data_IF_825751224967
#
_entry.id   IF_825751224967
#
_cell.length_a   1.000
_cell.length_b   1.000
_cell.length_c   1.000
_cell.angle_alpha   90.00
_cell.angle_beta   90.00
_cell.angle_gamma   90.00
#
_symmetry.space_group_name_H-M   'P 1'
#
loop_
_entity.id
_entity.type
_entity.pdbx_description
1 polymer ?
#
# COMPACT_ATOMS: atom_id res chain seq x y z
N UNK A 1 0.51 0.03 -10.19
CA UNK A 1 1.19 -0.86 -9.61
C UNK A 1 2.86 -0.57 -10.13
N UNK A 2 2.83 -1.14 -11.39
CA UNK A 2 3.79 -1.21 -12.21
C UNK A 2 5.16 -0.12 -11.59
N UNK A 3 4.86 0.85 -11.25
CA UNK A 3 6.21 1.37 -10.64
C UNK A 3 5.93 1.49 -8.61
N UNK A 4 4.62 0.83 -8.46
CA UNK A 4 4.99 0.50 -6.87
C UNK A 4 6.19 -0.69 -6.59
N UNK A 5 5.86 -1.80 -7.73
CA UNK A 5 6.94 -2.86 -7.76
C UNK A 5 8.42 -2.92 -8.45
N UNK A 6 8.54 -1.25 -8.54
CA UNK A 6 9.75 -1.02 -9.07
C UNK A 6 10.05 -1.62 -10.08
N UNK A 7 8.74 -1.82 -11.56
CA UNK A 7 9.09 -2.23 -13.15
C UNK A 7 8.96 -3.91 -12.68
N UNK A 8 9.29 -4.82 -11.41
CA UNK A 8 9.37 -6.16 -11.47
C UNK A 8 8.11 -6.68 -12.04
N UNK A 9 8.30 -7.25 -13.52
CA UNK A 9 7.47 -8.20 -14.16
C UNK A 9 7.28 -9.72 -13.49
N UNK A 10 8.14 -9.82 -12.72
CA UNK A 10 7.64 -11.27 -12.03
C UNK A 10 7.09 -11.19 -10.63
N UNK A 11 7.31 -10.11 -10.19
CA UNK A 11 7.00 -9.45 -8.55
C UNK A 11 4.88 -8.82 -9.50
N UNK A 12 5.12 -8.50 -10.46
CA UNK A 12 3.97 -7.98 -10.84
C UNK A 12 3.17 -9.08 -11.66
N UNK A 13 3.36 -9.95 -12.00
CA UNK A 13 2.44 -11.26 -12.36
C UNK A 13 2.24 -12.46 -11.07
N UNK A 14 3.23 -12.27 -10.20
CA UNK A 14 2.50 -13.03 -8.80
C UNK A 14 1.43 -12.46 -8.37
N UNK A 15 1.62 -10.88 -8.07
CA UNK A 15 0.75 -9.96 -7.74
C UNK A 15 -0.78 -10.50 -8.03
N UNK A 16 -0.49 -10.18 -9.96
CA UNK A 16 -1.55 -10.42 -10.54
C UNK A 16 -2.61 -11.54 -10.49
N UNK A 17 -1.47 -12.60 -10.71
CA UNK A 17 -2.27 -14.00 -10.54
C UNK A 17 -3.15 -14.17 -9.21
N UNK A 18 -2.31 -13.68 -8.15
CA UNK A 18 -3.23 -13.61 -6.88
C UNK A 18 -4.15 -13.49 -6.60
N UNK A 19 -4.64 -11.94 -7.29
CA UNK A 19 -5.76 -11.67 -7.38
C UNK A 19 -6.41 -11.57 -8.11
N UNK A 20 -6.27 -12.87 -9.04
CA UNK A 20 -7.11 -14.25 -10.06
C UNK A 20 -7.04 -12.98 -11.48
N UNK A 21 -6.11 -12.38 -11.94
CA UNK A 21 -5.94 -11.26 -12.68
C UNK A 21 -4.90 -12.65 -13.97
N UNK A 22 -5.22 -13.40 -14.53
CA UNK A 22 -4.26 -14.15 -15.45
C UNK A 22 -4.12 -13.62 -16.66
N UNK A 23 -2.99 -13.41 -17.01
CA UNK A 23 -2.36 -12.66 -18.30
C UNK A 23 -1.43 -13.33 -18.90
N UNK A 24 -1.30 -13.58 -20.57
CA UNK A 24 -0.03 -14.11 -20.77
C UNK A 24 1.45 -13.16 -20.99
N UNK A 25 2.03 -14.24 -20.37
CA UNK A 25 3.09 -13.70 -20.14
C UNK A 25 3.88 -12.76 -21.35
N UNK A 26 4.26 -12.88 -22.17
CA UNK A 26 4.40 -12.24 -23.45
C UNK A 26 3.74 -11.26 -23.50
N UNK A 27 2.44 -11.00 -23.21
CA UNK A 27 1.33 -9.68 -23.54
C UNK A 27 1.78 -8.99 -21.99
N UNK A 28 1.63 -9.45 -21.00
CA UNK A 28 2.26 -8.73 -19.77
C UNK A 28 3.67 -8.51 -19.56
N UNK A 29 4.51 -8.71 -20.28
CA UNK A 29 5.83 -8.03 -20.41
C UNK A 29 6.35 -7.18 -21.34
N UNK A 30 5.21 -7.33 -22.61
CA UNK A 30 5.34 -6.46 -23.17
C UNK A 30 4.61 -4.79 -23.23
N UNK A 31 3.62 -5.14 -22.54
CA UNK A 31 2.13 -3.79 -21.92
C UNK A 31 3.19 -3.09 -21.02
N UNK A 32 4.01 -4.04 -20.32
CA UNK A 32 4.89 -3.58 -18.83
C UNK A 32 5.97 -2.59 -19.28
N UNK A 33 6.65 -2.80 -20.74
CA UNK A 33 8.02 -2.68 -20.81
C UNK A 33 7.49 -1.20 -21.77
N UNK A 34 6.53 -0.85 -22.40
CA UNK A 34 5.93 0.63 -23.20
C UNK A 34 5.24 1.31 -21.87
N UNK A 35 4.80 0.43 -20.69
CA UNK A 35 4.48 1.42 -19.55
C UNK A 35 5.50 2.02 -19.21
N UNK A 36 6.85 1.04 -18.79
CA UNK A 36 7.89 1.74 -17.71
C UNK A 36 8.53 2.77 -18.65
N UNK A 37 8.87 2.26 -20.17
CA UNK A 37 9.34 3.33 -21.09
C UNK A 37 8.45 4.65 -21.51
N UNK A 38 7.17 4.64 -21.43
CA UNK A 38 6.33 5.92 -21.09
C UNK A 38 6.67 6.50 -19.76
N UNK A 39 6.06 6.33 -18.70
CA UNK A 39 6.04 6.81 -17.61
C UNK A 39 7.63 6.88 -17.81
N UNK A 40 9.07 6.44 -17.76
CA UNK A 40 10.16 7.28 -17.23
C UNK A 40 10.74 8.18 -18.11
N UNK A 41 9.88 8.58 -19.30
CA UNK A 41 10.49 9.84 -20.58
C UNK A 41 9.66 10.69 -20.54
N UNK A 42 8.20 10.06 -19.74
CA UNK A 42 6.81 11.13 -20.74
C UNK A 42 6.08 11.51 -19.28
N UNK A 43 6.11 10.90 -18.22
CA UNK A 43 5.34 10.72 -16.95
C UNK A 43 5.93 10.12 -15.83
N UNK A 44 7.19 11.12 -15.57
CA UNK A 44 8.21 10.80 -14.33
C UNK A 44 6.96 11.12 -13.21
N UNK A 45 6.38 12.23 -13.59
CA UNK A 45 5.40 11.99 -11.96
C UNK A 45 4.38 11.06 -11.45
N UNK A 46 4.12 9.94 -12.23
CA UNK A 46 3.90 8.57 -11.67
C UNK A 46 4.85 7.91 -11.25
N UNK A 47 6.31 8.01 -11.34
CA UNK A 47 6.50 6.96 -10.63
C UNK A 47 6.25 6.90 -8.89
N UNK A 48 6.62 6.18 -8.49
CA UNK A 48 6.21 5.80 -6.81
C UNK A 48 7.46 5.48 -6.32
N UNK A 49 8.15 6.74 -5.06
CA UNK A 49 9.19 5.78 -4.77
C UNK A 49 8.23 5.80 -3.11
N UNK A 50 8.99 4.49 -2.58
CA UNK A 50 8.71 3.89 -1.48
C UNK A 50 9.78 4.38 -0.43
N UNK A 51 9.67 4.75 0.54
CA UNK A 51 10.65 5.27 1.90
C UNK A 51 11.29 4.58 1.64
N UNK A 52 12.59 5.23 2.39
CA UNK A 52 13.64 4.12 2.46
C UNK A 52 13.84 4.06 4.30
N UNK A 53 13.41 5.08 5.27
CA UNK A 53 13.27 4.98 6.37
C UNK A 53 11.71 5.29 7.03
N UNK A 54 11.38 4.94 8.35
CA UNK A 54 10.02 5.95 8.81
C UNK A 54 10.15 7.50 8.61
N UNK A 55 8.87 8.12 8.29
CA UNK A 55 8.83 9.56 8.34
C UNK A 55 8.32 9.66 9.92
N UNK A 56 9.38 9.56 10.55
CA UNK A 56 9.14 10.41 12.11
C UNK A 56 9.07 11.75 11.78
N UNK A 57 9.22 12.37 11.15
CA UNK A 57 8.67 13.65 11.41
C UNK A 57 7.24 14.01 10.94
N UNK A 58 6.11 13.60 9.91
CA UNK A 58 4.94 13.15 9.63
C UNK A 58 4.43 12.46 10.91
N UNK A 59 4.95 11.42 11.59
CA UNK A 59 4.66 10.62 12.47
C UNK A 59 4.08 11.25 13.34
N UNK A 60 5.39 12.38 13.99
CA UNK A 60 5.35 13.50 15.26
C UNK A 60 4.28 14.10 15.25
N UNK A 61 3.32 14.74 14.14
CA UNK A 61 1.95 15.08 14.18
C UNK A 61 0.91 14.40 14.30
N UNK A 62 0.82 13.37 13.99
CA UNK A 62 -0.46 12.66 14.19
C UNK A 62 -0.79 12.02 15.55
N UNK A 63 -1.98 12.71 15.87
CA UNK A 63 -3.02 12.67 17.15
C UNK A 63 -3.19 10.96 17.83
N UNK A 64 -3.02 11.11 19.17
CA UNK A 64 -3.65 9.71 19.61
C UNK A 64 -3.88 8.80 18.64
N UNK A 65 -5.18 9.01 18.13
CA UNK A 65 -6.20 7.71 17.70
C UNK A 65 -5.52 7.56 16.45
N UNK A 66 -5.05 8.49 15.67
CA UNK A 66 -4.20 8.42 13.95
C UNK A 66 -2.67 7.18 14.48
N UNK A 67 -2.02 7.45 15.77
CA UNK A 67 -1.00 6.75 15.73
C UNK A 67 -1.86 5.48 16.43
N UNK A 68 -2.66 5.22 17.24
CA UNK A 68 -3.60 4.31 17.13
C UNK A 68 -3.85 3.05 16.15
N UNK A 69 -4.38 3.49 15.29
CA UNK A 69 -4.58 3.13 13.61
C UNK A 69 -3.85 2.40 12.93
N UNK A 70 -2.29 3.24 13.07
CA UNK A 70 -1.15 2.80 13.25
C UNK A 70 -0.63 1.44 13.53
N UNK A 71 -0.13 1.40 14.56
CA UNK A 71 -0.29 0.35 15.31
C UNK A 71 -1.08 -0.11 15.12
N UNK A 72 -2.39 -0.67 15.01
CA UNK A 72 -3.37 -1.47 15.43
C UNK A 72 -3.04 -2.46 13.37
N UNK A 73 -3.05 -1.33 12.52
CA UNK A 73 -2.26 -1.89 11.25
C UNK A 73 -1.28 -2.84 11.05
N UNK A 74 -0.38 -2.08 12.20
CA UNK A 74 1.04 -3.12 12.11
C UNK A 74 0.76 -4.67 12.74
N UNK A 75 -0.24 -4.59 13.92
CA UNK A 75 -0.19 -5.36 14.83
C UNK A 75 -0.95 -7.06 13.31
N UNK A 76 -2.08 -6.11 12.50
CA UNK A 76 -2.60 -7.09 11.40
C UNK A 76 -1.77 -7.40 10.66
N UNK A 77 -0.64 -7.06 10.17
CA UNK A 77 0.63 -7.09 9.08
C UNK A 77 1.57 -8.38 9.70
N UNK A 78 1.75 -8.24 11.07
CA UNK A 78 2.67 -9.66 11.93
C UNK A 78 1.95 -10.38 11.42
N UNK A 79 0.17 -10.86 11.23
CA UNK A 79 -0.40 -11.85 11.67
C UNK A 79 -0.23 -12.70 10.57
N UNK A 80 0.24 -13.37 9.81
CA UNK A 80 0.94 -14.11 8.94
C UNK A 80 -0.32 -15.21 8.26
N UNK A 81 -1.74 -15.41 9.71
CA UNK A 81 -2.35 -16.36 8.83
C UNK A 81 -3.61 -15.84 8.21
N UNK A 82 -3.58 -14.51 8.16
CA UNK A 82 -4.30 -13.67 7.28
C UNK A 82 -4.75 -13.73 6.04
N UNK A 83 -5.56 -14.60 5.30
CA UNK A 83 -5.69 -14.54 3.99
C UNK A 83 -6.44 -12.88 3.45
N UNK A 84 -5.81 -12.83 2.05
CA UNK A 84 -6.33 -10.97 1.86
C UNK A 84 -7.60 -10.77 2.07
N UNK A 85 -8.53 -11.24 2.03
CA UNK A 85 -9.84 -10.86 2.44
C UNK A 85 -9.94 -10.47 3.57
N UNK A 86 -9.92 -11.38 4.59
CA UNK A 86 -9.61 -11.27 6.12
C UNK A 86 -9.00 -10.02 6.85
N UNK A 87 -8.01 -9.90 6.00
CA UNK A 87 -6.95 -8.64 6.51
C UNK A 87 -7.35 -7.70 5.70
N UNK A 88 -7.95 -7.49 4.75
CA UNK A 88 -9.00 -6.52 4.81
C UNK A 88 -9.76 -5.82 5.40
N UNK A 89 -10.82 -7.09 5.74
CA UNK A 89 -11.87 -6.75 6.55
C UNK A 89 -11.47 -6.21 8.12
N UNK A 90 -10.21 -6.95 8.67
CA UNK A 90 -9.99 -5.94 9.81
C UNK A 90 -9.08 -4.96 9.64
N UNK A 91 -8.43 -4.82 8.43
CA UNK A 91 -7.75 -3.40 8.33
C UNK A 91 -8.91 -1.96 8.11
N UNK A 92 -10.12 -2.94 7.78
CA UNK A 92 -11.29 -1.86 7.99
C UNK A 92 -12.14 -1.72 8.74
N UNK A 93 -12.13 -2.55 9.54
CA UNK A 93 -12.60 -2.41 11.19
C UNK A 93 -11.65 -1.77 12.21
N UNK A 94 -10.21 -1.55 11.94
CA UNK A 94 -9.24 -0.22 12.93
C UNK A 94 -10.06 0.54 13.12
N UNK A 95 -11.10 1.40 11.68
CA UNK A 95 -11.65 2.96 11.94
C UNK A 95 -13.42 2.84 12.80
N UNK A 96 -13.59 1.76 12.95
CA UNK A 96 -14.94 1.12 13.37
C UNK A 96 -15.46 2.21 14.03
N UNK A 97 -16.59 2.68 13.80
CA UNK A 97 -17.78 3.73 14.32
C UNK A 97 -19.00 3.10 14.26
N UNK A 98 -20.15 3.84 15.50
CA UNK A 98 -21.53 4.16 14.79
C UNK A 98 -21.80 4.79 13.79
N UNK A 99 -21.65 6.08 13.75
CA UNK A 99 -21.88 6.43 12.24
C UNK A 99 -20.86 5.91 11.25
N UNK A 100 -21.44 5.62 10.37
CA UNK A 100 -21.27 5.24 8.86
C UNK A 100 -20.51 6.22 8.34
N UNK A 101 -20.97 7.61 8.16
CA UNK A 101 -20.08 8.30 7.60
C UNK A 101 -18.53 9.19 8.32
N UNK A 102 -18.68 8.85 9.35
CA UNK A 102 -17.78 8.76 10.27
C UNK A 102 -16.35 8.12 10.41
N UNK A 103 -16.85 6.82 9.90
CA UNK A 103 -16.13 5.78 9.76
C UNK A 103 -15.75 5.71 8.29
N UNK A 104 -16.06 5.92 6.86
CA UNK A 104 -16.04 6.08 5.98
C UNK A 104 -14.72 7.26 6.11
N UNK A 105 -14.82 8.27 6.57
CA UNK A 105 -14.15 9.76 6.84
C UNK A 105 -12.49 8.97 7.14
N UNK A 106 -12.85 8.12 8.30
CA UNK A 106 -11.57 7.28 9.28
C UNK A 106 -11.18 6.61 8.24
N UNK A 107 -11.74 5.51 7.63
CA UNK A 107 -11.20 4.72 7.10
C UNK A 107 -10.37 5.33 5.93
N UNK A 108 -10.66 6.61 4.97
CA UNK A 108 -9.98 6.83 4.04
C UNK A 108 -8.68 8.16 4.68
N UNK A 109 -8.91 8.24 5.94
CA UNK A 109 -7.83 9.21 6.45
C UNK A 109 -6.67 7.43 6.90
N UNK A 110 -6.78 6.65 7.73
CA UNK A 110 -5.70 5.57 7.35
C UNK A 110 -5.35 5.71 6.15
N UNK A 111 -5.53 5.47 5.21
CA UNK A 111 -5.18 4.99 3.95
C UNK A 111 -4.61 5.79 3.42
N UNK A 112 -5.02 7.29 3.37
CA UNK A 112 -4.14 8.44 3.43
C UNK A 112 -2.62 8.60 3.90
N UNK A 113 -2.95 8.08 5.48
CA UNK A 113 -1.74 8.44 6.21
C UNK A 113 -0.48 7.35 5.77
N UNK A 114 -1.14 5.78 5.57
CA UNK A 114 -0.08 4.74 4.98
C UNK A 114 0.66 5.44 3.85
N UNK A 115 -0.41 5.86 2.86
CA UNK A 115 0.26 6.54 1.33
C UNK A 115 1.27 7.59 2.15
N UNK A 116 0.81 8.31 2.98
CA UNK A 116 2.17 9.63 3.21
C UNK A 116 3.43 8.84 3.89
N UNK A 117 3.13 7.82 4.64
CA UNK A 117 4.21 7.55 5.51
C UNK A 117 5.24 6.36 4.76
N UNK A 118 4.90 5.97 3.21
CA UNK A 118 5.38 4.88 3.02
C UNK A 118 5.76 5.47 1.45
N UNK A 119 4.64 6.67 0.59
CA UNK A 119 5.17 7.16 -0.58
C UNK A 119 5.26 8.11 -0.51
N UNK A 120 5.02 9.02 0.63
CA UNK A 120 4.95 10.58 0.66
C UNK A 120 4.15 11.46 -0.52
N UNK A 121 2.80 9.95 -0.87
CA UNK A 121 1.58 10.82 -1.45
C UNK A 121 0.58 10.69 -0.49
N UNK A 122 -0.53 11.83 -1.12
CA UNK A 122 -1.86 11.46 -0.45
C UNK A 122 -2.99 10.08 -1.22
N UNK A 123 -2.57 10.11 -2.36
CA UNK A 123 -3.27 9.35 -2.97
C UNK A 123 -1.75 7.68 -3.25
N UNK A 124 -2.62 6.50 -3.22
CA UNK A 124 -1.94 5.11 -3.48
C UNK A 124 -3.03 4.52 -4.53
N UNK A 125 -2.18 2.88 -4.82
CA UNK A 125 -2.88 1.64 -6.02
C UNK A 125 -4.14 1.39 -4.02
N UNK A 126 -5.08 0.29 -4.46
CA UNK A 126 -5.83 0.23 -3.68
C UNK A 126 -5.06 -0.76 -2.68
N UNK A 127 -5.55 -0.66 -1.89
CA UNK A 127 -4.55 -1.21 -0.18
C UNK A 127 -4.14 -2.75 -0.24
N UNK A 128 -4.89 -3.60 -1.17
CA UNK A 128 -4.08 -5.01 -1.48
C UNK A 128 -3.23 -5.03 -2.20
N UNK A 129 -2.94 -4.27 -3.23
CA UNK A 129 -1.76 -4.03 -4.42
C UNK A 129 -0.60 -3.38 -3.49
N UNK A 130 -1.10 -2.42 -2.54
CA UNK A 130 -0.61 -1.31 -2.06
C UNK A 130 0.62 -2.40 -0.84
N UNK A 131 -0.30 -3.35 0.30
CA UNK A 131 0.19 -4.07 0.56
C UNK A 131 1.26 -5.40 0.68
N UNK A 132 0.78 -5.91 -1.06
CA UNK A 132 1.59 -6.80 -1.67
C UNK A 132 2.49 -6.46 -2.42
N UNK A 133 2.48 -5.32 -2.75
CA UNK A 133 3.41 -4.32 -3.72
C UNK A 133 4.68 -4.12 -3.05
N UNK A 134 4.61 -3.30 -1.71
CA UNK A 134 5.70 -2.97 -0.93
C UNK A 134 5.97 -3.69 -0.22
N UNK A 135 5.56 -5.07 0.30
CA UNK A 135 6.06 -6.38 0.98
C UNK A 135 5.60 -5.88 2.62
N UNK A 136 4.96 -6.98 3.28
CA UNK A 136 4.62 -7.11 4.29
C UNK A 136 5.87 -6.24 5.34
N UNK A 137 7.33 -6.88 5.21
CA UNK A 137 8.10 -6.52 5.97
C UNK A 137 8.53 -5.27 6.19
N UNK A 138 8.70 -4.89 4.82
CA UNK A 138 9.22 -3.36 4.19
C UNK A 138 7.81 -2.63 5.03
N UNK A 139 6.81 -2.69 4.75
CA UNK A 139 5.62 -1.71 5.65
C UNK A 139 5.94 -2.06 7.09
N UNK A 140 6.30 -2.78 7.58
CA UNK A 140 6.37 -3.26 8.77
C UNK A 140 7.57 -2.33 9.48
N UNK A 141 8.93 -2.44 8.49
CA UNK A 141 10.09 -1.98 8.87
C UNK A 141 9.65 0.05 8.96
N UNK A 142 8.68 0.08 7.56
CA UNK A 142 8.71 1.70 7.54
C UNK A 142 7.74 2.43 8.44
N UNK A 143 6.68 1.84 9.15
CA UNK A 143 5.56 1.86 10.11
C UNK A 143 6.69 1.56 11.24
N UNK A 144 8.14 1.44 11.89
CA UNK A 144 7.84 1.20 13.00
C UNK A 144 8.77 2.60 13.48
N UNK A 145 8.23 3.27 14.70
CA UNK A 145 8.37 4.39 15.20
C UNK A 145 9.09 4.28 16.50
N UNK A 146 9.23 3.22 17.18
CA UNK A 146 9.41 2.83 18.03
C UNK A 146 10.95 3.16 18.15
#
# INVERSE_FOLDING_TARGET
MLPLVNFDIQLLKAILSRNGENYEAEQLEETAKRAEHWITRWYPQKLIQVNERPDRALHATLNATERQWIEAFRGLLRNERNDDEQLMEDIYAICRVEDKKVMKQNQKRLFSLLYQLVLQSNEGPRMPYFIQGVGRERLLSLLDFN
#
